data_IF_899562523503
#
_entry.id   IF_899562523503
#
_cell.length_a   1.000
_cell.length_b   1.000
_cell.length_c   1.000
_cell.angle_alpha   90.00
_cell.angle_beta   90.00
_cell.angle_gamma   90.00
#
_symmetry.space_group_name_H-M   'P 1'
#
loop_
_entity.id
_entity.type
_entity.pdbx_description
1 polymer ?
#
# COMPACT_ATOMS: atom_id res chain seq x y z
N UNK A 1 17.73 -17.92 -0.46
CA UNK A 1 17.04 -16.52 0.22
C UNK A 1 16.26 -17.19 1.70
N UNK A 2 16.69 -17.26 3.10
CA UNK A 2 15.79 -17.42 4.12
C UNK A 2 14.61 -16.66 4.27
N UNK A 3 13.73 -17.03 5.19
CA UNK A 3 12.52 -16.33 5.27
C UNK A 3 12.79 -15.21 6.24
N UNK A 4 13.81 -14.45 6.96
CA UNK A 4 14.56 -13.30 7.55
C UNK A 4 14.68 -12.22 5.83
N UNK A 5 15.66 -12.80 5.09
CA UNK A 5 16.17 -12.19 3.54
C UNK A 5 14.70 -11.69 3.35
N UNK A 6 14.18 -12.99 2.94
CA UNK A 6 12.56 -12.30 1.98
C UNK A 6 11.61 -11.64 2.52
N UNK A 7 11.88 -11.39 4.15
CA UNK A 7 10.93 -10.51 4.89
C UNK A 7 11.48 -8.93 4.98
N UNK A 8 12.92 -8.52 4.37
CA UNK A 8 13.23 -7.50 4.92
C UNK A 8 13.82 -7.06 3.18
N UNK A 9 13.10 -7.76 2.03
CA UNK A 9 13.57 -7.62 0.54
C UNK A 9 14.56 -8.10 -0.27
N UNK A 10 15.41 -8.85 0.89
CA UNK A 10 17.31 -9.47 0.49
C UNK A 10 17.86 -8.09 0.83
N UNK A 11 17.39 -7.27 2.17
CA UNK A 11 18.18 -6.39 2.38
C UNK A 11 18.64 -6.91 3.88
N UNK A 12 19.56 -6.15 4.41
CA UNK A 12 19.78 -5.98 6.09
C UNK A 12 18.92 -5.14 6.46
N UNK A 13 18.01 -5.26 7.60
CA UNK A 13 16.91 -4.80 8.41
C UNK A 13 16.98 -3.17 9.10
N UNK A 14 18.34 -2.74 9.16
CA UNK A 14 18.85 -2.13 9.46
C UNK A 14 19.13 -1.02 8.75
N UNK A 15 19.61 -1.24 7.41
CA UNK A 15 19.28 -0.37 6.04
C UNK A 15 17.80 0.22 5.95
N UNK A 16 17.29 -0.55 6.25
CA UNK A 16 15.77 -0.50 5.90
C UNK A 16 14.74 0.82 6.39
N UNK A 17 15.44 0.91 7.73
CA UNK A 17 14.92 1.47 8.85
C UNK A 17 15.00 2.78 8.79
N UNK A 18 15.72 3.91 7.93
CA UNK A 18 15.86 4.81 7.41
C UNK A 18 14.50 5.46 6.74
N UNK A 19 14.07 4.37 5.75
CA UNK A 19 13.29 4.61 4.83
C UNK A 19 12.00 4.45 5.62
N UNK A 20 11.57 4.11 6.32
CA UNK A 20 10.28 4.24 6.95
C UNK A 20 9.45 5.18 7.28
N UNK A 21 9.98 6.20 7.36
CA UNK A 21 9.08 7.71 7.14
C UNK A 21 8.75 8.27 6.02
N UNK A 22 9.81 7.63 4.62
CA UNK A 22 9.33 8.03 3.56
C UNK A 22 8.31 6.91 2.91
N UNK A 23 8.38 5.92 2.99
CA UNK A 23 7.58 4.87 2.72
C UNK A 23 6.05 5.25 3.49
N UNK A 24 6.30 5.44 4.96
CA UNK A 24 4.89 6.11 5.52
C UNK A 24 4.34 7.28 4.81
N UNK A 25 5.13 8.33 4.19
CA UNK A 25 4.56 9.74 4.18
C UNK A 25 3.90 9.27 2.58
N UNK A 26 4.71 8.28 1.65
CA UNK A 26 4.17 8.05 0.37
C UNK A 26 2.85 7.40 0.50
N UNK A 27 2.64 6.13 1.51
CA UNK A 27 1.56 5.56 1.50
C UNK A 27 0.02 6.59 2.12
N UNK A 28 0.70 7.77 2.62
CA UNK A 28 -0.32 8.59 3.18
C UNK A 28 -0.95 9.53 1.90
N UNK A 29 0.03 10.03 1.43
CA UNK A 29 -0.22 10.59 -0.21
C UNK A 29 -1.05 9.95 -0.97
N UNK A 30 -0.80 8.25 -0.89
CA UNK A 30 -1.33 7.58 -2.05
C UNK A 30 -2.74 7.22 -1.33
N UNK A 31 -2.82 7.24 -0.04
CA UNK A 31 -4.24 7.08 0.49
C UNK A 31 -5.05 8.14 0.46
N UNK A 32 -4.70 9.88 0.84
CA UNK A 32 -5.51 11.07 0.06
C UNK A 32 -6.10 11.01 -0.86
N UNK A 33 -5.25 10.28 -1.99
CA UNK A 33 -5.15 10.37 -3.43
C UNK A 33 -6.52 9.57 -3.59
N UNK A 34 -6.61 8.30 -3.45
CA UNK A 34 -7.37 7.45 -3.18
C UNK A 34 -8.50 7.51 -2.54
N UNK A 35 -8.39 7.67 -1.67
CA UNK A 35 -9.31 7.94 -0.38
C UNK A 35 -10.54 9.37 -1.35
N UNK A 36 -9.96 10.01 -1.56
CA UNK A 36 -10.65 11.11 -2.52
C UNK A 36 -11.32 10.57 -3.65
N UNK A 37 -10.68 9.52 -4.69
CA UNK A 37 -11.59 8.55 -5.89
C UNK A 37 -12.33 7.94 -5.25
N UNK A 38 -12.18 7.06 -4.07
CA UNK A 38 -13.24 6.50 -3.68
C UNK A 38 -14.50 7.07 -2.97
N UNK A 39 -14.32 8.23 -2.28
CA UNK A 39 -15.12 9.12 -1.92
C UNK A 39 -16.10 9.20 -3.43
N UNK A 40 -15.70 9.55 -4.14
CA UNK A 40 -16.28 10.58 -5.39
C UNK A 40 -17.28 8.93 -6.09
N UNK A 41 -16.29 8.28 -6.20
CA UNK A 41 -16.73 6.96 -6.94
C UNK A 41 -17.98 6.25 -6.03
N UNK A 42 -17.95 6.05 -5.02
CA UNK A 42 -18.75 5.61 -4.22
C UNK A 42 -20.13 6.36 -3.53
N UNK A 43 -19.97 7.50 -4.26
CA UNK A 43 -21.10 8.54 -3.98
C UNK A 43 -21.51 8.61 -5.43
N UNK A 44 -20.93 8.51 -6.62
CA UNK A 44 -21.73 9.31 -7.89
C UNK A 44 -22.02 7.68 -8.21
N UNK A 45 -21.70 6.46 -7.77
CA UNK A 45 -22.66 5.38 -7.81
C UNK A 45 -23.88 4.92 -7.58
N UNK A 46 -24.26 5.00 -6.65
CA UNK A 46 -26.01 5.39 -6.26
C UNK A 46 -26.55 6.27 -6.45
N UNK A 47 -25.85 7.57 -7.12
CA UNK A 47 -26.77 8.71 -7.71
C UNK A 47 -27.10 8.15 -8.96
N UNK A 48 -26.26 7.59 -9.71
CA UNK A 48 -26.66 6.54 -10.96
C UNK A 48 -27.80 5.89 -11.09
N UNK A 49 -27.37 4.91 -10.17
CA UNK A 49 -28.58 3.73 -10.14
C UNK A 49 -29.62 5.13 -9.67
N UNK A 50 -30.20 5.85 -8.89
CA UNK A 50 -31.22 6.72 -9.10
C UNK A 50 -31.37 7.46 -10.14
N UNK A 51 -30.71 7.58 -11.08
CA UNK A 51 -31.28 8.40 -12.38
C UNK A 51 -31.56 7.31 -13.43
N UNK A 52 -30.98 6.02 -13.10
CA UNK A 52 -31.20 5.20 -14.14
C UNK A 52 -32.75 4.29 -13.98
N UNK A 53 -33.15 4.50 -12.58
CA UNK A 53 -34.39 3.11 -12.08
C UNK A 53 -33.71 2.38 -11.30
N UNK A 54 -32.36 1.78 -10.97
CA UNK A 54 -31.67 0.75 -10.54
C UNK A 54 -31.68 0.86 -8.99
N UNK A 55 -32.45 1.71 -8.12
CA UNK A 55 -31.98 2.02 -7.04
C UNK A 55 -32.67 1.07 -6.19
N UNK A 56 -31.27 0.10 -5.25
CA UNK A 56 -31.15 -1.24 -4.20
C UNK A 56 -30.97 -0.41 -3.01
N UNK A 57 -31.61 -0.42 -1.92
CA UNK A 57 -31.14 0.26 -0.75
C UNK A 57 -29.96 -0.54 -0.45
N UNK A 58 -30.00 -1.97 -0.48
CA UNK A 58 -28.73 -3.00 0.21
C UNK A 58 -27.96 -2.64 -0.45
N UNK A 59 -28.06 -2.07 -1.65
CA UNK A 59 -26.77 -1.46 -2.66
C UNK A 59 -26.31 -0.27 -2.21
N UNK A 60 -26.51 0.34 -2.03
CA UNK A 60 -26.64 1.38 -1.91
C UNK A 60 -26.30 2.11 -1.04
N UNK A 61 -26.54 1.74 0.31
CA UNK A 61 -26.67 2.26 2.11
C UNK A 61 -24.72 1.78 1.88
N UNK A 62 -24.06 0.39 1.63
CA UNK A 62 -22.90 0.70 2.09
C UNK A 62 -21.74 1.27 1.39
N UNK A 63 -22.55 1.31 0.12
CA UNK A 63 -21.78 2.28 -0.78
C UNK A 63 -21.33 4.10 -0.04
N UNK A 64 -22.56 4.46 0.74
CA UNK A 64 -22.52 5.71 1.06
C UNK A 64 -21.63 5.45 2.54
N UNK A 65 -21.87 4.68 3.03
CA UNK A 65 -21.45 4.58 4.09
C UNK A 65 -19.47 4.35 3.80
N UNK A 66 -19.24 3.72 2.92
CA UNK A 66 -18.03 3.13 2.66
C UNK A 66 -17.27 4.62 2.30
N UNK A 67 -17.96 5.74 1.23
CA UNK A 67 -17.84 6.85 1.50
C UNK A 67 -17.49 7.57 2.27
N UNK A 68 -18.33 7.75 3.30
CA UNK A 68 -17.91 8.64 4.49
C UNK A 68 -17.16 7.93 4.78
N UNK A 69 -16.39 6.65 5.27
CA UNK A 69 -15.31 6.17 5.85
C UNK A 69 -13.93 6.34 4.79
N UNK A 70 -14.09 6.76 3.88
CA UNK A 70 -13.14 6.87 2.86
C UNK A 70 -12.54 8.35 2.81
N UNK A 71 -13.70 8.74 2.61
CA UNK A 71 -13.50 10.70 3.48
C UNK A 71 -13.32 10.96 4.87
N UNK A 72 -13.40 10.39 5.51
CA UNK A 72 -12.96 10.48 6.96
C UNK A 72 -11.37 9.31 6.94
N UNK A 73 -11.35 8.34 6.64
CA UNK A 73 -9.59 8.23 6.74
C UNK A 73 -8.78 9.39 5.62
N UNK A 74 -8.88 9.82 4.77
CA UNK A 74 -8.69 10.65 3.77
C UNK A 74 -8.08 11.96 5.07
N UNK A 75 -9.19 11.83 5.40
CA UNK A 75 -8.99 13.51 6.06
C UNK A 75 -8.11 13.45 7.22
N UNK A 76 -7.97 12.17 7.94
CA UNK A 76 -6.91 11.40 9.08
C UNK A 76 -5.64 11.75 8.51
N UNK A 77 -5.59 11.12 7.02
CA UNK A 77 -4.22 10.97 6.56
C UNK A 77 -3.72 12.24 6.00
N UNK A 78 -4.76 13.03 5.86
CA UNK A 78 -4.05 14.92 5.29
C UNK A 78 -3.37 15.26 6.65
N UNK A 79 -4.27 15.38 7.91
CA UNK A 79 -3.65 15.66 9.24
C UNK A 79 -2.32 15.03 9.57
N UNK A 80 -2.57 13.66 9.19
CA UNK A 80 -0.88 12.82 9.92
C UNK A 80 0.15 13.39 9.08
N UNK A 81 0.14 13.72 7.51
CA UNK A 81 1.00 14.68 6.84
C UNK A 81 1.76 15.51 7.09
N UNK A 82 1.39 16.46 8.24
CA UNK A 82 1.89 17.88 8.85
C UNK A 82 2.28 17.39 10.71
N UNK A 83 2.19 16.25 10.41
CA UNK A 83 2.88 15.62 12.33
C UNK A 83 3.50 14.07 12.12
N UNK A 84 5.38 14.86 12.04
CA UNK A 84 6.24 13.94 11.65
C UNK A 84 6.10 12.88 12.75
N UNK A 85 6.05 13.27 14.18
CA UNK A 85 6.52 12.35 15.63
C UNK A 85 5.78 11.02 14.68
N UNK A 86 4.39 10.88 14.61
CA UNK A 86 3.62 9.92 14.63
C UNK A 86 2.97 9.75 13.29
N UNK A 87 4.10 9.79 12.17
CA UNK A 87 3.77 9.23 11.07
C UNK A 87 3.55 8.13 10.33
N UNK A 88 5.08 6.93 10.94
CA UNK A 88 4.65 6.54 10.74
C UNK A 88 3.83 5.30 11.16
N UNK A 89 3.33 4.65 12.45
CA UNK A 89 2.48 4.26 13.47
C UNK A 89 1.32 4.77 13.09
N UNK A 90 1.14 5.93 12.86
CA UNK A 90 -0.36 5.93 12.11
C UNK A 90 -0.79 5.93 10.34
N UNK A 91 0.71 5.84 9.72
CA UNK A 91 0.25 5.71 8.46
C UNK A 91 0.30 4.26 8.59
N UNK A 92 0.56 3.43 8.67
CA UNK A 92 0.20 1.94 8.76
C UNK A 92 -1.10 1.82 9.63
N UNK A 93 -1.99 2.09 10.44
CA UNK A 93 -3.05 1.67 10.85
C UNK A 93 -4.02 2.64 9.86
N UNK A 94 -3.64 3.77 9.38
CA UNK A 94 -4.85 4.38 8.09
C UNK A 94 -4.65 3.35 6.95
N UNK A 95 -3.69 2.96 6.83
CA UNK A 95 -3.49 2.13 5.63
C UNK A 95 -4.31 1.04 5.85
N UNK A 96 -4.05 0.28 7.09
CA UNK A 96 -4.78 -1.18 7.17
C UNK A 96 -6.29 -1.26 7.22
N UNK A 97 -7.24 0.51 8.05
CA UNK A 97 -8.49 0.83 7.78
C UNK A 97 -8.89 0.84 6.65
N UNK A 98 -7.64 1.39 5.52
CA UNK A 98 -8.48 1.94 4.00
C UNK A 98 -8.67 0.13 3.45
N UNK A 99 -7.41 -0.50 3.18
CA UNK A 99 -7.35 -1.71 3.12
C UNK A 99 -8.42 -2.79 3.53
N UNK A 100 -8.99 -2.32 4.76
CA UNK A 100 -9.60 -3.35 5.28
C UNK A 100 -11.44 -2.47 4.45
N UNK A 101 -11.29 -1.78 4.55
CA UNK A 101 -12.39 -1.04 4.13
C UNK A 101 -12.74 -1.55 2.61
N UNK A 102 -12.44 -1.40 1.84
CA UNK A 102 -12.01 -1.88 0.56
C UNK A 102 -12.41 -3.24 0.53
N UNK A 103 -11.69 -4.26 1.02
CA UNK A 103 -12.11 -5.30 0.95
C UNK A 103 -13.47 -5.94 1.86
N UNK A 104 -13.59 -5.60 2.68
CA UNK A 104 -15.30 -5.43 3.21
C UNK A 104 -16.32 -4.88 2.13
N UNK A 105 -15.82 -4.79 1.48
CA UNK A 105 -16.77 -4.11 0.17
C UNK A 105 -16.61 -4.93 -0.72
N UNK A 106 -15.39 -5.90 -1.05
CA UNK A 106 -15.61 -6.94 -1.99
C UNK A 106 -16.60 -8.07 -1.38
N UNK A 107 -16.23 -8.10 0.00
CA UNK A 107 -16.83 -9.46 0.75
C UNK A 107 -18.38 -9.25 0.36
N UNK A 108 -18.92 -7.87 0.33
CA UNK A 108 -19.80 -7.82 0.79
C UNK A 108 -20.96 -7.94 -0.92
N UNK A 109 -20.27 -7.13 -1.53
CA UNK A 109 -20.75 -7.37 -3.28
C UNK A 109 -20.43 -8.95 -3.53
N UNK A 110 -19.51 -9.45 -3.58
CA UNK A 110 -18.99 -11.42 -4.13
C UNK A 110 -20.19 -12.17 -3.54
N UNK A 111 -19.64 -11.80 -1.81
CA UNK A 111 -20.06 -13.13 -1.06
C UNK A 111 -21.53 -12.93 -0.32
N UNK A 112 -21.61 -11.79 -0.03
CA UNK A 112 -23.07 -11.61 0.41
C UNK A 112 -24.16 -11.30 -0.60
N UNK A 113 -23.95 -10.52 -1.36
CA UNK A 113 -24.79 -9.85 -2.55
C UNK A 113 -25.19 -10.86 -3.61
N UNK A 114 -24.22 -11.46 -4.37
CA UNK A 114 -24.21 -12.22 -5.28
C UNK A 114 -23.66 -13.84 -4.88
N UNK A 115 -24.25 -14.47 -3.90
CA UNK A 115 -23.11 -15.44 -3.24
C UNK A 115 -23.25 -17.10 -4.52
N UNK A 116 -23.54 -16.76 -5.77
CA UNK A 116 -23.88 -18.06 -6.58
C UNK A 116 -23.12 -17.18 -7.63
N UNK A 117 -22.27 -16.31 -7.44
CA UNK A 117 -21.59 -15.73 -8.60
C UNK A 117 -20.00 -15.88 -9.05
N UNK A 118 -19.52 -16.04 -10.23
CA UNK A 118 -18.13 -16.28 -9.60
C UNK A 118 -17.64 -14.65 -9.31
N UNK A 119 -16.35 -14.45 -8.40
CA UNK A 119 -16.34 -13.74 -7.27
C UNK A 119 -14.88 -12.83 -7.72
N UNK A 120 -15.37 -12.08 -8.84
CA UNK A 120 -14.55 -11.20 -9.51
C UNK A 120 -14.38 -9.63 -9.02
N UNK A 121 -14.95 -9.27 -8.39
CA UNK A 121 -14.77 -7.78 -7.66
C UNK A 121 -14.12 -8.48 -6.64
N UNK A 122 -14.07 -9.19 -5.72
CA UNK A 122 -13.49 -9.88 -4.69
C UNK A 122 -11.77 -10.38 -5.34
N UNK A 123 -11.28 -11.24 -6.36
CA UNK A 123 -10.15 -11.40 -6.70
C UNK A 123 -9.60 -10.23 -7.04
N UNK A 124 -10.63 -9.07 -7.73
CA UNK A 124 -9.60 -8.12 -8.22
C UNK A 124 -9.32 -7.03 -7.05
N UNK A 125 -10.13 -7.05 -5.65
CA UNK A 125 -9.61 -6.36 -4.43
C UNK A 125 -8.71 -6.84 -3.61
N UNK A 126 -8.06 -7.89 -3.83
CA UNK A 126 -7.61 -8.86 -3.08
C UNK A 126 -6.04 -8.59 -4.06
N UNK A 127 -5.90 -8.52 -5.04
CA UNK A 127 -4.85 -8.14 -6.21
C UNK A 127 -4.53 -6.26 -5.63
N UNK A 128 -5.19 -5.78 -5.97
CA UNK A 128 -5.32 -4.29 -5.69
C UNK A 128 -4.95 -4.03 -4.85
N UNK A 129 -5.01 -4.19 -3.65
CA UNK A 129 -5.26 -3.92 -2.23
C UNK A 129 -4.03 -4.06 -1.81
N UNK A 130 -2.68 -5.26 -2.08
CA UNK A 130 -1.63 -5.38 -2.03
C UNK A 130 -0.40 -4.81 -2.99
N UNK A 131 -1.17 -4.24 -3.95
CA UNK A 131 -0.84 -3.44 -5.06
C UNK A 131 -0.34 -1.52 -4.58
N UNK A 132 -1.50 -1.34 -3.77
CA UNK A 132 -1.97 0.21 -3.39
C UNK A 132 -0.81 0.54 -2.32
N UNK A 133 -0.21 -0.41 -1.65
CA UNK A 133 0.22 0.38 -0.51
C UNK A 133 2.00 -0.11 -0.53
N UNK A 134 2.95 0.36 -0.23
CA UNK A 134 4.45 0.08 0.38
C UNK A 134 4.31 -0.91 1.02
N UNK A 135 4.13 -1.99 1.70
CA UNK A 135 3.99 -2.74 2.97
C UNK A 135 4.98 -3.89 2.51
N UNK A 136 5.80 -4.07 3.84
CA UNK A 136 7.03 -5.16 4.13
C UNK A 136 6.03 -6.54 4.08
N UNK A 137 6.95 -7.25 3.41
CA UNK A 137 6.07 -8.62 2.47
C UNK A 137 5.49 -9.47 3.83
N UNK A 138 5.42 -9.53 4.87
CA UNK A 138 5.36 -10.30 5.91
C UNK A 138 3.74 -9.43 6.16
N UNK A 139 3.86 -8.35 5.95
CA UNK A 139 2.30 -7.73 6.11
C UNK A 139 1.35 -8.16 5.17
N UNK A 140 2.14 -8.17 4.30
CA UNK A 140 1.41 -8.31 2.72
C UNK A 140 0.73 -9.96 2.86
N UNK A 141 1.69 -10.60 3.34
CA UNK A 141 1.11 -12.68 3.63
C UNK A 141 0.06 -12.05 4.43
N UNK A 142 0.42 -11.61 5.57
CA UNK A 142 -1.03 -11.78 6.52
C UNK A 142 -2.14 -10.90 6.04
N UNK A 143 -2.28 -10.38 4.96
CA UNK A 143 -2.95 -9.48 4.21
C UNK A 143 -3.72 -10.39 3.65
N UNK A 144 -2.82 -11.29 2.73
CA UNK A 144 -3.75 -12.00 1.46
C UNK A 144 -4.09 -13.36 2.37
N UNK A 145 -3.55 -13.96 3.04
CA UNK A 145 -3.87 -15.46 4.36
C UNK A 145 -4.89 -14.84 4.73
N UNK A 146 -4.91 -13.90 5.46
CA UNK A 146 -6.50 -13.44 5.96
C UNK A 146 -7.78 -13.54 5.30
N UNK A 147 -7.62 -12.75 3.85
CA UNK A 147 -8.65 -12.41 3.06
C UNK A 147 -8.48 -14.17 2.08
N UNK A 148 -7.86 -14.72 2.07
CA UNK A 148 -8.32 -15.84 1.33
C UNK A 148 -8.80 -17.38 2.56
N UNK A 149 -8.52 -17.12 3.78
CA UNK A 149 -9.12 -17.98 4.67
C UNK A 149 -10.99 -17.09 4.71
N UNK A 150 -11.22 -16.07 4.81
CA UNK A 150 -12.59 -15.50 4.45
C UNK A 150 -12.98 -16.51 3.37
N UNK A 151 -12.36 -16.04 2.30
CA UNK A 151 -13.17 -16.79 0.82
C UNK A 151 -13.57 -17.94 1.36
N UNK A 152 -12.14 -18.72 1.64
CA UNK A 152 -12.36 -20.59 1.81
C UNK A 152 -13.56 -20.96 3.06
N UNK A 153 -13.60 -20.25 4.31
CA UNK A 153 -14.54 -20.25 5.11
C UNK A 153 -15.74 -19.74 4.69
N UNK A 154 -15.89 -18.77 3.91
CA UNK A 154 -17.46 -18.70 2.86
C UNK A 154 -17.85 -19.85 2.21
N UNK A 155 -16.91 -19.66 1.06
CA UNK A 155 -17.47 -20.84 0.32
C UNK A 155 -17.77 -22.59 1.26
N UNK A 156 -17.04 -22.34 2.09
CA UNK A 156 -17.40 -24.13 2.68
C UNK A 156 -18.16 -23.86 3.65
N UNK A 157 -19.56 -23.07 3.79
CA UNK A 157 -20.27 -22.73 4.73
C UNK A 157 -21.34 -22.46 3.67
N UNK A 158 -21.60 -21.71 2.67
CA UNK A 158 -22.47 -21.27 1.29
C UNK A 158 -22.27 -22.38 0.53
N UNK A 159 -23.75 -23.29 -0.14
CA UNK A 159 -23.48 -24.01 -1.12
C UNK A 159 -23.44 -22.95 -2.55
N UNK A 160 -21.97 -23.14 -3.13
CA UNK A 160 -22.08 -22.80 -4.39
C UNK A 160 -21.13 -23.50 -5.68
N UNK A 161 -22.08 -23.64 -6.54
CA UNK A 161 -21.44 -24.43 -7.72
C UNK A 161 -19.98 -24.13 -8.48
N UNK A 162 -19.65 -22.60 -8.12
CA UNK A 162 -18.42 -22.65 -8.30
C UNK A 162 -17.30 -21.97 -7.54
N UNK A 163 -17.69 -23.11 -6.18
CA UNK A 163 -16.70 -22.94 -5.42
C UNK A 163 -15.14 -23.34 -5.27
N UNK A 164 -14.95 -24.08 -6.49
CA UNK A 164 -13.57 -24.18 -6.29
C UNK A 164 -13.19 -23.34 -7.27
N UNK A 165 -13.96 -22.70 -8.20
CA UNK A 165 -13.03 -21.49 -9.21
C UNK A 165 -12.65 -20.02 -8.85
N UNK A 166 -14.13 -19.88 -7.63
CA UNK A 166 -13.53 -18.99 -6.43
C UNK A 166 -12.53 -18.90 -6.01
N UNK A 167 -12.27 -20.39 -5.14
CA UNK A 167 -11.21 -20.21 -4.43
C UNK A 167 -9.95 -20.16 -5.06
N UNK A 168 -9.59 -20.60 -6.10
CA UNK A 168 -8.82 -20.88 -7.59
C UNK A 168 -8.22 -19.40 -7.85
N UNK A 169 -9.58 -18.45 -7.94
CA UNK A 169 -9.08 -17.15 -8.18
C UNK A 169 -8.61 -16.76 -7.82
N UNK A 170 -9.20 -16.29 -6.27
CA UNK A 170 -8.64 -15.84 -5.24
C UNK A 170 -7.01 -16.12 -4.97
N UNK A 171 -6.87 -17.38 -4.73
CA UNK A 171 -5.64 -17.68 -4.43
C UNK A 171 -4.73 -17.51 -5.49
N UNK A 172 -5.30 -17.15 -6.70
CA UNK A 172 -4.09 -17.32 -7.67
C UNK A 172 -3.77 -15.46 -7.98
N UNK A 173 -5.03 -14.50 -7.65
CA UNK A 173 -4.93 -12.98 -7.34
C UNK A 173 -3.75 -12.79 -6.33
N UNK A 174 -3.84 -13.41 -4.79
CA UNK A 174 -3.26 -13.40 -4.07
C UNK A 174 -1.48 -13.35 -4.50
N UNK A 175 -1.62 -14.61 -4.77
CA UNK A 175 -0.06 -14.63 -5.48
C UNK A 175 0.46 -13.88 -6.08
N UNK A 176 -0.13 -13.44 -7.13
CA UNK A 176 0.05 -12.50 -7.94
C UNK A 176 -0.04 -10.80 -7.77
N UNK A 177 -0.80 -10.86 -6.67
CA UNK A 177 -0.67 -9.44 -6.02
C UNK A 177 0.69 -9.28 -4.87
N UNK A 178 0.83 -10.43 -4.39
CA UNK A 178 2.06 -10.52 -3.41
C UNK A 178 3.53 -10.83 -4.22
N UNK A 179 3.45 -11.38 -5.36
CA UNK A 179 5.05 -11.15 -6.13
C UNK A 179 4.92 -9.73 -6.69
N UNK A 180 4.01 -9.00 -7.26
CA UNK A 180 3.86 -7.82 -7.58
C UNK A 180 4.18 -6.96 -6.57
N UNK A 181 3.64 -6.92 -5.48
CA UNK A 181 3.70 -6.30 -4.66
C UNK A 181 5.29 -6.39 -3.81
N UNK A 182 6.05 -7.21 -3.62
CA UNK A 182 7.31 -7.93 -3.19
C UNK A 182 8.23 -6.99 -4.54
N UNK A 183 7.63 -7.27 -5.65
CA UNK A 183 8.61 -6.48 -6.80
C UNK A 183 9.00 -5.18 -6.90
N UNK A 184 7.84 -4.46 -6.75
CA UNK A 184 7.42 -3.02 -6.75
C UNK A 184 8.22 -2.58 -5.64
N UNK A 185 8.39 -3.11 -4.17
CA UNK A 185 8.68 -2.29 -2.86
C UNK A 185 10.38 -2.52 -3.29
N UNK A 186 10.33 -4.22 -2.91
CA UNK A 186 12.32 -4.29 -3.79
C UNK A 186 12.74 -3.42 -4.72
N UNK A 187 12.56 -3.05 -5.83
CA UNK A 187 13.29 -2.18 -6.70
C UNK A 187 12.76 -0.61 -5.67
N UNK A 188 11.48 -0.05 -5.48
CA UNK A 188 11.87 0.98 -5.13
C UNK A 188 12.86 1.24 -3.89
N UNK A 189 13.12 0.03 -2.66
CA UNK A 189 14.38 0.23 -1.80
C UNK A 189 15.71 -0.09 -2.76
N UNK A 190 15.75 -0.64 -3.72
CA UNK A 190 16.98 -0.51 -4.24
C UNK A 190 16.92 0.86 -4.83
N UNK A 191 16.52 1.68 -5.32
CA UNK A 191 16.56 2.94 -5.77
C UNK A 191 16.80 3.84 -4.78
N UNK A 192 15.93 4.12 -3.79
CA UNK A 192 16.05 4.68 -2.72
C UNK A 192 17.74 4.13 -1.82
N UNK A 193 18.30 3.26 -2.08
CA UNK A 193 19.75 2.56 -1.36
C UNK A 193 20.59 3.40 -2.08
N UNK A 194 20.05 3.01 -3.99
CA UNK A 194 21.28 3.96 -4.17
C UNK A 194 21.58 5.09 -4.51
N UNK A 195 20.37 6.03 -4.29
CA UNK A 195 20.35 7.41 -4.22
C UNK A 195 21.01 7.88 -2.96
N UNK A 196 20.92 7.04 -1.70
CA UNK A 196 21.76 7.92 -0.19
C UNK A 196 22.99 7.34 -1.05
N UNK A 197 23.51 6.26 -1.34
CA UNK A 197 25.00 6.19 -1.40
C UNK A 197 25.48 7.06 -2.39
N UNK A 198 24.61 7.45 -3.64
CA UNK A 198 25.18 8.71 -4.63
C UNK A 198 25.49 10.01 -3.49
N UNK A 199 24.46 10.05 -2.86
CA UNK A 199 24.31 11.21 -2.17
C UNK A 199 25.78 11.55 -1.26
N UNK A 200 25.78 10.54 -0.26
CA UNK A 200 26.72 10.08 0.56
C UNK A 200 28.12 9.94 -0.57
N UNK A 201 28.45 9.78 -0.84
CA UNK A 201 29.68 10.02 -2.65
C UNK A 201 30.27 11.26 -2.50
N UNK A 202 28.92 12.26 -3.12
CA UNK A 202 29.02 13.17 -3.29
C UNK A 202 29.31 14.51 -2.28
N UNK A 203 28.38 14.01 -1.22
CA UNK A 203 28.79 14.84 0.07
C UNK A 203 30.47 14.52 0.24
N UNK A 204 31.13 13.36 0.65
CA UNK A 204 32.56 13.03 0.49
C UNK A 204 33.40 13.74 -0.42
N UNK A 205 33.22 13.68 -1.98
CA UNK A 205 33.43 14.44 -2.70
C UNK A 205 33.92 15.97 -2.47
N UNK A 206 32.66 16.50 -1.95
CA UNK A 206 32.81 17.85 -1.76
C UNK A 206 33.03 18.61 -0.32
N UNK A 207 33.50 17.83 0.16
CA UNK A 207 34.16 17.66 1.42
C UNK A 207 35.30 17.33 1.72
N UNK A 208 36.25 16.91 0.32
CA UNK A 208 37.26 16.17 0.03
C UNK A 208 38.21 18.04 -0.69
N UNK A 209 37.20 18.28 -1.83
CA UNK A 209 37.38 19.13 -2.53
C UNK A 209 37.66 20.53 -1.64
N UNK A 210 36.90 20.49 -0.52
CA UNK A 210 37.04 21.62 0.32
C UNK A 210 38.32 21.80 1.10
N UNK A 211 38.45 20.64 1.43
CA UNK A 211 39.72 20.50 2.47
C UNK A 211 40.93 20.65 1.42
N UNK A 212 40.88 20.22 0.39
CA UNK A 212 42.10 20.61 -0.31
C UNK A 212 42.30 22.05 -0.86
N UNK A 213 41.05 22.55 -1.08
CA UNK A 213 40.41 24.37 -1.61
C UNK A 213 41.24 24.94 0.13
N UNK A 214 41.39 24.73 0.80
CA UNK A 214 41.89 25.12 2.44
C UNK A 214 43.43 24.90 2.51
N UNK A 215 43.65 24.11 2.05
CA UNK A 215 45.61 23.33 2.18
C UNK A 215 46.03 24.33 0.95
N UNK A 216 45.63 24.58 -0.36
CA UNK A 216 46.30 25.10 -1.66
C UNK A 216 46.74 26.51 -1.15
N UNK A 217 46.14 27.11 -0.25
CA UNK A 217 47.62 28.70 0.00
C UNK A 217 47.57 28.69 0.68
N UNK A 218 47.75 27.56 2.11
CA UNK A 218 48.83 27.42 3.45
C UNK A 218 49.85 26.78 2.40
N UNK A 219 50.04 26.08 1.06
CA UNK A 219 50.97 25.03 0.21
C UNK A 219 52.21 26.29 -0.32
N UNK A 220 50.38 26.90 -1.14
CA UNK A 220 52.09 27.91 -2.09
C UNK A 220 52.31 28.96 -1.25
N UNK A 221 52.18 29.59 0.03
CA UNK A 221 52.83 30.73 0.78
C UNK A 221 53.89 29.91 1.41
N UNK A 222 53.66 28.77 2.11
CA UNK A 222 55.32 28.09 2.19
C UNK A 222 56.14 27.81 1.45
N UNK A 223 56.18 27.80 -0.21
CA UNK A 223 56.51 27.67 -1.06
C UNK A 223 57.54 28.98 -1.44
N UNK A 224 56.83 29.88 -1.15
CA UNK A 224 56.94 31.41 -1.43
C UNK A 224 58.14 32.57 -0.54
N UNK A 225 58.38 31.55 0.78
CA UNK A 225 59.20 31.69 1.88
C UNK A 225 60.44 30.80 2.06
#
# INVERSE_FOLDING_TARGET
MNFTQWKNFGYPGQELTPFEPVLARDNLVTLTNYGRLCSILFVITPVCHCLFGFFQPLSTVPLLLAAGAAFFLRRAAQRCLNDPDQLVPRARLLTSLFTLLIFLLGVYYDLIRHPTEINVLLCLVMLIQLLLFDARPGHNLTVSLSGLAVVVLWECYVPDPHRLINIMYCFLASLIGLYLAWHKTHNMFGMLLYAQREKAAMEKETSTQAAVSQFQPHFISNMLS
#
